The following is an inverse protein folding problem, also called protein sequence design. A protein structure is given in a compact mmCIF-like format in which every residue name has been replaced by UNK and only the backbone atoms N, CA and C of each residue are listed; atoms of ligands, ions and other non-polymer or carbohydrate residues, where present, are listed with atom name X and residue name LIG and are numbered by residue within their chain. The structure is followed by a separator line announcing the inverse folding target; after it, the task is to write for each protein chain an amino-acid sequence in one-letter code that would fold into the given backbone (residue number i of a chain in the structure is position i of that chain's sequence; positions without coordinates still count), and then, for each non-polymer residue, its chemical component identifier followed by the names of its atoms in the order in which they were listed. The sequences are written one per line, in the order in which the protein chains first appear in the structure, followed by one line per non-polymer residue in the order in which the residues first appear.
data_IF_074204997648
#
_entry.id   IF_074204997648
#
_cell.length_a   1.000
_cell.length_b   1.000
_cell.length_c   1.000
_cell.angle_alpha   90.00
_cell.angle_beta   90.00
_cell.angle_gamma   90.00
#
_symmetry.space_group_name_H-M   'P 1'
#
loop_
_entity.id
_entity.type
_entity.pdbx_description
1 polymer ?
#
# COMPACT_ATOMS: atom_id res chain seq x y z
N UNK A 1 -38.21 1.71 16.09
CA UNK A 1 -37.76 2.77 14.73
C UNK A 1 -36.59 2.86 14.90
N UNK A 2 -36.04 1.91 14.37
CA UNK A 2 -34.72 1.34 14.39
C UNK A 2 -33.44 2.03 12.78
N UNK A 3 -33.33 2.80 12.71
CA UNK A 3 -32.34 3.56 11.68
C UNK A 3 -30.83 2.91 11.75
N UNK A 4 -31.26 1.51 12.11
CA UNK A 4 -29.64 1.33 11.64
C UNK A 4 -29.58 1.20 10.10
N UNK A 5 -28.35 1.74 9.74
CA UNK A 5 -27.74 1.63 8.57
C UNK A 5 -27.64 0.97 7.63
N UNK A 6 -28.19 2.07 6.73
CA UNK A 6 -27.46 2.49 5.40
C UNK A 6 -26.43 3.49 5.19
N UNK A 7 -25.34 3.76 6.21
CA UNK A 7 -23.88 4.31 6.79
C UNK A 7 -23.42 2.89 5.37
N UNK A 8 -22.80 3.33 4.49
CA UNK A 8 -21.81 2.48 3.64
C UNK A 8 -20.60 2.01 4.20
N UNK A 9 -20.07 1.08 4.58
CA UNK A 9 -18.76 1.04 4.96
C UNK A 9 -17.39 2.28 4.22
N UNK A 10 -17.49 2.54 5.76
CA UNK A 10 -16.20 4.23 6.21
C UNK A 10 -14.67 3.48 5.81
N UNK A 11 -14.32 3.43 4.85
CA UNK A 11 -12.68 3.44 5.01
C UNK A 11 -12.17 4.68 6.00
N UNK A 12 -10.81 4.72 6.61
CA UNK A 12 -10.04 5.86 6.69
C UNK A 12 -8.36 5.72 6.07
N UNK A 13 -8.17 6.37 5.95
CA UNK A 13 -6.26 6.30 5.99
C UNK A 13 -6.25 7.58 6.88
N UNK A 14 -4.98 6.88 7.48
CA UNK A 14 -4.51 7.79 8.67
C UNK A 14 -2.81 7.95 8.00
N UNK A 15 -2.34 9.22 8.00
CA UNK A 15 -0.69 9.45 7.33
C UNK A 15 -0.09 10.00 8.57
N UNK A 16 1.30 9.61 8.49
CA UNK A 16 1.66 10.43 10.13
C UNK A 16 3.13 10.07 9.21
N UNK A 17 4.00 11.20 9.58
CA UNK A 17 5.61 11.36 9.13
C UNK A 17 5.71 12.38 10.29
N UNK A 18 6.74 12.64 10.57
CA UNK A 18 7.49 13.60 11.48
C UNK A 18 7.20 15.12 11.07
N UNK A 19 6.60 15.67 9.66
CA UNK A 19 5.89 16.73 9.34
C UNK A 19 4.67 17.31 9.13
N UNK A 20 3.70 15.80 9.13
CA UNK A 20 2.66 16.26 9.11
C UNK A 20 1.74 14.63 9.23
N UNK A 21 0.99 14.87 10.05
CA UNK A 21 -0.61 14.07 10.57
C UNK A 21 -1.43 14.55 9.46
N UNK A 22 -2.45 13.25 9.11
CA UNK A 22 -3.18 13.93 8.11
C UNK A 22 -4.00 12.64 8.38
N UNK A 23 -5.65 12.69 7.67
CA UNK A 23 -6.43 11.79 7.84
C UNK A 23 -7.37 11.83 6.55
N UNK A 24 -7.76 10.98 5.78
CA UNK A 24 -8.06 11.25 4.60
C UNK A 24 -9.64 9.96 5.16
N UNK A 25 -11.02 10.19 4.55
CA UNK A 25 -12.17 9.59 4.59
C UNK A 25 -12.60 9.14 3.33
N UNK A 26 -12.74 7.77 3.09
CA UNK A 26 -13.66 7.59 2.37
C UNK A 26 -14.73 6.85 2.10
N UNK A 27 -16.29 6.60 0.91
CA UNK A 27 -16.94 6.53 1.57
C UNK A 27 -17.71 5.50 0.10
N UNK A 28 -18.10 3.92 0.39
CA UNK A 28 -18.36 3.32 -1.06
C UNK A 28 -17.86 1.84 -0.45
N UNK A 29 -18.30 0.62 -1.06
CA UNK A 29 -18.00 -0.55 -0.56
C UNK A 29 -17.25 -0.87 -2.09
N UNK A 30 -17.51 -0.87 -2.98
CA UNK A 30 -17.12 -1.41 -4.24
C UNK A 30 -16.44 -0.34 -5.00
N UNK A 31 -16.70 1.01 -4.72
CA UNK A 31 -15.68 2.13 -5.31
C UNK A 31 -15.46 3.10 -4.20
N UNK A 32 -15.16 3.13 -3.38
CA UNK A 32 -14.61 4.29 -2.15
C UNK A 32 -14.09 5.41 -2.75
N UNK A 33 -15.37 6.43 -2.61
CA UNK A 33 -14.96 8.04 -3.44
C UNK A 33 -14.24 8.39 -2.04
N UNK A 34 -12.97 9.82 -2.41
CA UNK A 34 -12.98 10.44 -1.25
C UNK A 34 -14.23 11.36 -0.73
N UNK A 35 -14.15 11.70 0.54
CA UNK A 35 -15.20 11.88 1.18
C UNK A 35 -14.81 13.35 1.57
N UNK A 36 -13.73 13.58 2.17
CA UNK A 36 -12.97 14.40 3.47
C UNK A 36 -11.64 13.88 3.23
N UNK A 37 -10.94 15.33 3.93
CA UNK A 37 -9.59 14.96 3.99
C UNK A 37 -9.47 16.56 5.09
N UNK A 38 -8.57 15.92 6.07
CA UNK A 38 -7.93 17.16 6.86
C UNK A 38 -6.14 16.52 7.29
N UNK A 39 -5.52 17.60 7.49
CA UNK A 39 -4.31 17.65 8.00
C UNK A 39 -4.04 18.76 8.79
N UNK A 40 -3.26 18.72 9.73
CA UNK A 40 -2.22 18.76 10.89
C UNK A 40 -0.59 18.70 10.65
N UNK A 41 0.18 19.86 11.31
CA UNK A 41 1.76 19.64 11.76
C UNK A 41 1.86 19.08 13.20
N UNK A 42 2.34 17.89 12.98
CA UNK A 42 2.77 17.34 14.97
C UNK A 42 3.19 18.47 15.56
N UNK A 43 2.52 18.21 17.01
CA UNK A 43 3.29 19.48 18.03
C UNK A 43 4.71 19.22 18.27
N UNK A 44 5.18 20.27 17.31
CA UNK A 44 7.01 20.52 17.21
C UNK A 44 7.40 21.17 18.57
N UNK A 45 6.41 21.72 19.23
CA UNK A 45 6.82 22.38 21.03
C UNK A 45 7.04 21.64 21.86
N UNK A 46 7.36 20.08 21.89
CA UNK A 46 7.29 19.13 22.67
C UNK A 46 8.62 18.79 22.97
N UNK A 47 9.55 18.75 23.74
CA UNK A 47 11.13 18.25 23.62
C UNK A 47 10.83 16.87 23.65
N UNK A 48 10.38 15.87 23.66
CA UNK A 48 10.31 14.66 23.34
C UNK A 48 9.25 14.58 22.12
N UNK A 49 10.10 13.29 21.59
CA UNK A 49 9.60 12.98 20.61
C UNK A 49 8.20 12.32 20.57
N UNK A 50 7.13 12.68 19.49
CA UNK A 50 5.45 12.40 20.06
C UNK A 50 5.76 10.73 19.51
N UNK A 51 5.03 9.85 20.29
CA UNK A 51 5.02 8.50 20.07
C UNK A 51 3.98 8.43 18.72
N UNK A 52 4.26 7.39 18.31
CA UNK A 52 3.53 6.77 17.09
C UNK A 52 1.95 6.40 17.36
N UNK A 53 1.49 6.04 18.68
CA UNK A 53 0.27 5.93 18.91
C UNK A 53 -0.66 7.42 19.17
N UNK A 54 0.47 8.53 19.79
CA UNK A 54 -0.23 10.14 20.13
C UNK A 54 -0.43 10.18 18.60
N UNK A 55 0.55 10.23 17.82
CA UNK A 55 0.64 10.79 16.53
C UNK A 55 -0.78 10.29 15.70
N UNK A 56 -0.88 8.72 15.89
CA UNK A 56 -2.05 8.05 15.19
C UNK A 56 -3.72 8.99 16.08
N UNK A 57 -3.36 9.09 16.93
CA UNK A 57 -4.90 9.76 17.58
C UNK A 57 -4.77 10.97 17.25
N UNK A 58 -3.81 11.98 17.50
CA UNK A 58 -4.07 12.86 16.66
C UNK A 58 -4.72 13.05 15.20
N UNK A 59 -4.09 11.71 14.11
CA UNK A 59 -4.98 12.07 12.92
C UNK A 59 -5.99 11.77 13.02
N UNK A 60 -6.62 10.75 13.87
CA UNK A 60 -7.67 10.28 13.70
C UNK A 60 -8.95 10.83 14.73
N UNK A 61 -8.41 11.94 15.36
CA UNK A 61 -9.20 13.17 16.09
C UNK A 61 -9.34 14.13 14.86
N UNK A 62 -8.78 14.61 14.17
CA UNK A 62 -8.67 15.73 12.67
C UNK A 62 -10.60 15.25 12.43
N UNK A 63 -11.16 16.37 12.24
CA UNK A 63 -12.43 16.38 11.38
C UNK A 63 -13.51 15.69 12.46
N UNK A 64 -14.59 15.40 11.58
CA UNK A 64 -16.20 14.30 12.36
C UNK A 64 -15.51 13.04 12.72
N UNK A 65 -15.57 12.76 13.77
CA UNK A 65 -15.11 11.27 13.99
C UNK A 65 -16.16 10.37 13.04
N UNK A 66 -15.32 9.70 12.38
CA UNK A 66 -16.38 8.57 11.85
C UNK A 66 -15.21 7.33 11.31
N UNK A 67 -15.20 6.28 12.06
CA UNK A 67 -13.56 5.43 12.38
C UNK A 67 -14.23 3.78 11.71
N UNK A 68 -14.17 3.79 10.74
CA UNK A 68 -14.65 2.09 10.44
C UNK A 68 -13.15 1.43 10.13
N UNK A 69 -12.92 0.90 8.88
CA UNK A 69 -11.83 0.37 8.64
C UNK A 69 -11.10 1.42 8.17
N UNK A 70 -9.51 1.17 9.20
CA UNK A 70 -8.41 2.24 9.03
C UNK A 70 -7.34 1.31 8.26
N UNK A 71 -6.56 2.27 7.91
CA UNK A 71 -5.51 1.90 6.74
C UNK A 71 -4.25 3.05 7.46
N UNK A 72 -2.89 2.55 7.87
CA UNK A 72 -2.12 3.68 7.89
C UNK A 72 -0.75 3.62 6.90
N UNK A 73 -0.37 5.38 6.42
CA UNK A 73 0.05 4.83 5.93
C UNK A 73 1.57 5.87 6.69
N UNK A 74 2.44 5.10 7.48
CA UNK A 74 4.16 5.75 8.18
C UNK A 74 5.11 5.48 7.82
N UNK A 75 6.04 6.48 8.07
CA UNK A 75 7.54 6.61 7.71
C UNK A 75 8.23 5.85 9.23
N UNK A 76 7.66 5.84 10.13
CA UNK A 76 8.59 5.29 11.12
C UNK A 76 8.36 3.41 11.18
N UNK A 77 7.91 3.32 10.06
CA UNK A 77 8.07 1.45 9.47
C UNK A 77 9.33 1.60 9.10
N UNK A 78 10.57 0.55 9.35
CA UNK A 78 11.50 0.15 8.43
C UNK A 78 11.09 -0.37 7.08
N UNK A 79 11.41 0.29 6.37
CA UNK A 79 11.35 0.17 4.86
C UNK A 79 12.62 0.24 4.45
N UNK A 80 13.22 -0.95 3.74
CA UNK A 80 14.48 -0.89 2.64
C UNK A 80 14.27 -2.42 1.32
N UNK A 81 15.75 -1.70 0.60
CA UNK A 81 15.52 -3.25 -0.50
C UNK A 81 16.84 -3.70 -0.02
N UNK A 82 16.13 -5.14 -0.18
CA UNK A 82 16.73 -6.10 0.45
C UNK A 82 17.07 -7.27 -1.33
N UNK A 83 18.21 -7.87 -0.61
CA UNK A 83 18.50 -8.56 -2.08
C UNK A 83 18.76 -10.18 -1.54
N UNK A 84 17.83 -10.67 -2.30
CA UNK A 84 18.38 -12.16 -1.92
C UNK A 84 18.94 -12.87 -3.21
N UNK A 85 19.70 -14.22 -3.20
CA UNK A 85 20.45 -14.81 -4.17
C UNK A 85 19.42 -15.82 -5.05
N UNK A 86 19.31 -15.49 -6.23
CA UNK A 86 18.48 -16.27 -7.26
C UNK A 86 18.10 -17.44 -7.19
N UNK A 87 19.17 -18.09 -6.43
CA UNK A 87 18.78 -19.50 -5.92
C UNK A 87 17.62 -20.12 -4.75
N UNK A 88 18.02 -18.66 -3.75
CA UNK A 88 16.97 -19.40 -2.55
C UNK A 88 15.84 -18.73 -3.11
N UNK A 89 15.01 -17.84 -3.92
CA UNK A 89 14.29 -17.33 -4.65
C UNK A 89 13.56 -18.04 -5.19
N UNK A 90 14.10 -19.17 -5.78
CA UNK A 90 13.89 -20.16 -6.69
C UNK A 90 12.69 -21.30 -5.94
N UNK A 91 13.20 -21.78 -4.66
CA UNK A 91 13.04 -22.41 -4.33
C UNK A 91 12.45 -22.28 -3.19
N UNK A 92 12.74 -21.05 -2.44
CA UNK A 92 11.59 -20.53 -1.37
C UNK A 92 10.03 -20.55 -1.93
N UNK A 93 9.14 -20.94 -1.41
CA UNK A 93 7.35 -20.70 -0.81
C UNK A 93 7.51 -18.72 -0.30
N UNK A 94 6.50 -18.76 -0.65
CA UNK A 94 5.99 -17.01 -0.29
C UNK A 94 6.52 -16.65 1.02
N UNK A 95 6.21 -17.64 1.79
CA UNK A 95 5.77 -17.63 3.28
C UNK A 95 7.49 -17.64 3.59
N UNK A 96 8.19 -18.97 3.30
CA UNK A 96 9.45 -18.74 3.19
C UNK A 96 10.66 -17.62 3.12
N UNK A 97 10.22 -17.06 1.93
CA UNK A 97 10.95 -16.11 0.93
C UNK A 97 10.51 -15.21 2.06
N UNK A 98 9.43 -14.42 2.35
CA UNK A 98 9.41 -13.27 3.40
C UNK A 98 10.17 -13.33 5.03
N UNK A 99 10.01 -14.86 5.15
CA UNK A 99 10.81 -15.29 6.66
C UNK A 99 12.42 -15.03 6.28
N UNK A 100 13.30 -15.54 4.97
CA UNK A 100 14.19 -14.85 4.18
C UNK A 100 14.41 -13.57 4.63
N UNK A 101 13.64 -13.05 3.91
CA UNK A 101 14.00 -11.71 3.98
C UNK A 101 13.67 -10.89 5.22
N UNK A 102 12.62 -11.51 6.15
CA UNK A 102 12.81 -10.94 7.55
C UNK A 102 14.37 -10.77 8.27
N UNK A 103 14.57 -12.10 8.43
CA UNK A 103 16.09 -12.61 9.03
C UNK A 103 17.65 -11.58 8.38
N UNK A 104 17.15 -11.30 6.86
CA UNK A 104 18.28 -10.43 6.27
C UNK A 104 18.00 -9.04 6.79
N UNK A 105 16.56 -8.77 6.91
CA UNK A 105 16.48 -7.17 6.87
C UNK A 105 16.57 -6.84 8.89
N UNK A 106 16.61 -8.19 9.79
CA UNK A 106 16.67 -7.86 11.20
C UNK A 106 18.14 -7.20 11.36
N UNK A 107 19.55 -7.36 10.64
CA UNK A 107 20.62 -6.78 10.87
C UNK A 107 20.59 -5.45 10.71
N UNK A 108 19.45 -4.88 9.65
CA UNK A 108 19.49 -3.71 9.85
C UNK A 108 18.66 -2.82 10.37
N UNK A 109 17.51 -3.40 10.42
CA UNK A 109 16.37 -3.03 11.10
C UNK A 109 16.49 -2.86 12.67
N UNK A 110 17.15 -3.68 13.72
CA UNK A 110 17.22 -4.07 14.61
C UNK A 110 15.60 -4.68 15.01
N UNK A 111 15.20 -4.98 14.48
CA UNK A 111 14.05 -5.69 14.71
C UNK A 111 13.67 -7.19 14.67
N UNK A 112 13.00 -8.14 15.76
CA UNK A 112 13.56 -9.28 15.14
C UNK A 112 13.01 -10.10 14.68
N UNK A 113 13.22 -10.72 13.26
CA UNK A 113 12.54 -11.61 12.65
C UNK A 113 11.75 -12.32 12.38
N UNK A 114 11.31 -13.11 13.87
CA UNK A 114 10.93 -13.90 14.78
C UNK A 114 9.75 -13.07 15.08
N UNK A 115 9.81 -11.93 15.76
CA UNK A 115 8.66 -10.99 16.62
C UNK A 115 8.30 -9.89 15.65
N UNK A 116 8.23 -10.28 14.07
CA UNK A 116 7.53 -8.87 13.51
C UNK A 116 6.88 -9.65 12.17
N UNK A 117 6.61 -8.74 11.55
CA UNK A 117 5.68 -8.71 10.19
C UNK A 117 5.96 -7.99 9.29
N UNK A 118 6.09 -8.83 8.19
CA UNK A 118 6.63 -8.59 7.39
C UNK A 118 6.34 -8.84 5.99
N UNK A 119 5.94 -7.22 5.10
CA UNK A 119 5.59 -7.46 3.83
C UNK A 119 6.36 -7.12 2.87
N UNK A 120 6.39 -7.79 1.81
CA UNK A 120 7.71 -7.84 0.68
C UNK A 120 7.34 -7.87 -0.61
N UNK A 121 8.01 -6.39 -1.61
CA UNK A 121 7.51 -6.63 -3.16
C UNK A 121 8.50 -6.54 -4.21
N UNK A 122 8.23 -7.84 -4.68
CA UNK A 122 9.73 -7.95 -5.83
C UNK A 122 9.90 -6.78 -6.47
N UNK A 123 11.29 -6.58 -6.63
CA UNK A 123 11.31 -5.26 -7.77
C UNK A 123 11.49 -5.75 -9.06
N UNK A 124 11.20 -5.24 -10.26
CA UNK A 124 11.27 -5.52 -11.45
C UNK A 124 13.04 -5.14 -11.33
N UNK A 125 13.65 -6.13 -12.02
CA UNK A 125 14.85 -6.00 -12.32
C UNK A 125 14.94 -5.26 -13.65
N UNK A 126 15.48 -3.94 -13.11
CA UNK A 126 15.62 -2.59 -14.75
C UNK A 126 17.27 -3.38 -15.33
N UNK A 127 18.36 -4.05 -14.92
CA UNK A 127 19.12 -4.59 -15.24
C UNK A 127 18.98 -5.81 -15.73
N UNK A 128 19.29 -6.29 -16.57
CA UNK A 128 18.52 -7.71 -17.58
C UNK A 128 19.97 -8.74 -17.57
N UNK A 129 21.18 -8.53 -16.99
CA UNK A 129 21.92 -9.62 -17.42
C UNK A 129 23.72 -10.23 -16.04
N UNK A 130 23.35 -9.56 -15.31
CA UNK A 130 24.56 -9.29 -14.41
C UNK A 130 24.74 -9.51 -13.10
N UNK A 131 23.67 -9.47 -12.05
CA UNK A 131 23.09 -9.96 -10.52
C UNK A 131 22.47 -11.61 -10.55
N UNK A 132 23.24 -12.17 -9.72
CA UNK A 132 22.80 -13.14 -9.25
C UNK A 132 22.01 -13.31 -8.04
N UNK A 133 21.33 -12.09 -7.84
CA UNK A 133 20.47 -11.61 -7.10
C UNK A 133 18.96 -11.23 -7.49
N UNK A 134 17.65 -11.43 -6.33
CA UNK A 134 16.92 -10.51 -6.93
C UNK A 134 16.51 -9.49 -5.84
N UNK A 135 16.16 -8.14 -5.83
CA UNK A 135 15.51 -6.76 -5.41
C UNK A 135 14.34 -7.19 -4.79
N UNK A 136 14.12 -6.94 -3.22
CA UNK A 136 12.95 -6.79 -3.09
C UNK A 136 12.65 -5.58 -1.92
N UNK A 137 11.39 -5.18 -2.07
CA UNK A 137 11.28 -4.16 -1.00
C UNK A 137 10.45 -4.71 0.36
N UNK A 138 11.77 -4.29 1.45
CA UNK A 138 10.82 -5.15 2.65
C UNK A 138 10.28 -3.88 3.35
N UNK A 139 9.00 -4.05 3.85
CA UNK A 139 8.45 -3.17 5.04
C UNK A 139 8.23 -4.14 6.38
N UNK A 140 8.92 -4.06 7.31
CA UNK A 140 8.90 -4.49 8.67
C UNK A 140 8.28 -4.05 9.66
N UNK A 141 7.43 -4.49 10.31
CA UNK A 141 6.93 -4.15 11.98
C UNK A 141 7.20 -4.74 13.22
N UNK A 142 7.15 -4.43 13.88
CA UNK A 142 7.66 -5.40 15.35
C UNK A 142 5.95 -5.54 15.75
N UNK A 143 6.55 -7.18 16.44
CA UNK A 143 4.29 -7.29 16.93
C UNK A 143 4.06 -6.01 17.83
N UNK A 144 5.03 -5.88 19.08
CA UNK A 144 4.90 -4.66 19.67
C UNK A 144 3.96 -3.82 19.46
N UNK A 145 4.75 -3.45 17.91
CA UNK A 145 4.61 -2.12 17.29
C UNK A 145 2.95 -2.10 16.42
N UNK A 146 2.78 -3.23 16.37
CA UNK A 146 1.59 -3.44 15.62
C UNK A 146 0.59 -4.14 16.46
N UNK A 147 0.63 -4.39 17.93
CA UNK A 147 -0.42 -4.79 18.83
C UNK A 147 -1.05 -3.59 19.53
N UNK A 148 0.28 -2.45 19.51
CA UNK A 148 -0.05 -0.73 19.66
C UNK A 148 -0.75 -0.07 19.05
N UNK A 149 -0.40 -0.19 18.00
CA UNK A 149 -1.35 0.43 17.20
C UNK A 149 -2.88 0.00 16.59
N UNK A 150 -3.33 -1.73 16.52
CA UNK A 150 -4.29 -1.86 16.97
C UNK A 150 -5.19 -1.65 18.07
N UNK A 151 -5.00 -1.71 18.86
CA UNK A 151 -5.14 -1.13 20.20
C UNK A 151 -5.70 0.49 20.13
N UNK A 152 -5.05 1.37 19.77
CA UNK A 152 -5.01 2.83 19.49
C UNK A 152 -6.36 2.70 18.51
N UNK A 153 -6.61 2.04 17.33
CA UNK A 153 -7.25 2.10 16.09
C UNK A 153 -9.04 1.28 17.08
N UNK A 154 -8.31 0.52 17.79
CA UNK A 154 -9.70 -0.37 18.70
C UNK A 154 -10.09 1.03 19.46
N UNK A 155 -9.57 1.84 20.56
CA UNK A 155 -9.49 2.88 21.26
C UNK A 155 -10.65 3.54 20.73
N UNK A 156 -10.58 4.07 19.53
CA UNK A 156 -10.93 4.86 18.74
C UNK A 156 -12.04 4.60 18.17
N UNK A 157 -12.33 3.36 18.17
CA UNK A 157 -13.78 2.40 17.56
C UNK A 157 -13.49 1.92 15.62
N UNK A 158 -12.37 1.85 15.98
CA UNK A 158 -12.15 1.61 13.96
C UNK A 158 -11.41 -0.01 14.29
N UNK A 159 -11.03 -0.46 13.38
CA UNK A 159 -10.99 -1.61 12.68
C UNK A 159 -9.51 -1.46 12.16
N UNK A 160 -8.09 -1.84 12.55
CA UNK A 160 -7.23 -1.41 11.93
C UNK A 160 -6.86 -3.11 10.64
N UNK A 161 -7.00 -2.10 9.10
CA UNK A 161 -6.95 -3.26 7.67
C UNK A 161 -5.16 -3.48 7.37
N UNK A 162 -5.09 -2.35 7.10
CA UNK A 162 -3.29 -2.14 7.06
C UNK A 162 -2.29 -1.18 7.03
N UNK A 163 -1.10 -1.86 7.02
CA UNK A 163 0.01 -0.79 7.25
C UNK A 163 0.61 -0.69 6.01
N UNK A 164 1.43 0.76 5.44
CA UNK A 164 2.12 1.00 4.41
C UNK A 164 3.19 2.06 4.29
N UNK A 165 4.46 1.77 4.10
CA UNK A 165 5.53 2.89 4.06
C UNK A 165 5.56 3.91 2.93
N UNK A 166 5.46 5.42 3.48
CA UNK A 166 5.43 5.94 2.00
C UNK A 166 6.45 5.52 0.36
N UNK A 167 7.62 5.24 0.76
CA UNK A 167 8.50 4.71 0.01
C UNK A 167 8.03 3.56 -0.64
N UNK A 168 7.13 2.65 -0.51
CA UNK A 168 6.56 1.79 -0.61
C UNK A 168 5.44 2.08 -2.13
N UNK A 169 5.44 3.02 -2.14
CA UNK A 169 4.35 3.42 -2.83
C UNK A 169 5.18 3.83 -4.12
N UNK A 170 6.16 5.01 -3.97
CA UNK A 170 6.98 5.42 -4.95
C UNK A 170 7.25 4.24 -5.96
N UNK A 171 8.28 3.09 -5.06
CA UNK A 171 8.68 2.03 -6.12
C UNK A 171 8.01 1.17 -6.38
N UNK A 172 6.50 0.78 -5.93
CA UNK A 172 5.22 0.71 -6.47
C UNK A 172 4.62 0.80 -7.85
N UNK A 173 4.96 2.58 -7.91
CA UNK A 173 4.32 3.44 -9.14
C UNK A 173 5.72 3.04 -10.06
N UNK A 174 7.14 3.17 -10.07
CA UNK A 174 8.00 2.64 -11.11
C UNK A 174 7.42 1.37 -11.11
N UNK A 175 7.59 0.45 -10.40
CA UNK A 175 7.99 -1.28 -10.58
C UNK A 175 6.44 -1.32 -11.50
N UNK A 176 5.18 -0.73 -11.49
CA UNK A 176 4.20 -0.75 -11.92
C UNK A 176 4.23 0.17 -13.52
N UNK A 177 5.09 0.92 -14.17
CA UNK A 177 4.93 1.39 -15.14
C UNK A 177 3.71 2.40 -14.83
N UNK A 178 3.44 3.00 -13.87
CA UNK A 178 2.45 4.08 -13.31
C UNK A 178 3.23 5.45 -13.77
N UNK A 179 2.95 6.27 -14.21
CA UNK A 179 3.68 7.60 -14.83
C UNK A 179 3.94 8.22 -13.69
N UNK A 180 5.43 8.56 -13.47
CA UNK A 180 6.14 8.87 -12.70
C UNK A 180 5.48 10.16 -12.11
N UNK A 181 4.92 10.69 -10.95
CA UNK A 181 4.54 11.98 -10.20
C UNK A 181 5.52 12.73 -9.76
N UNK A 182 6.01 13.25 -11.14
CA UNK A 182 6.97 14.02 -10.69
C UNK A 182 7.07 14.82 -9.42
N UNK A 183 6.02 15.46 -8.66
CA UNK A 183 6.23 16.17 -7.56
C UNK A 183 6.36 15.32 -6.07
N UNK A 184 6.38 14.00 -6.51
CA UNK A 184 6.36 13.16 -5.11
C UNK A 184 7.50 13.17 -4.54
N UNK A 185 8.65 13.47 -5.21
CA UNK A 185 10.31 13.55 -4.50
C UNK A 185 10.46 14.51 -3.63
N UNK A 186 10.04 15.65 -3.86
CA UNK A 186 10.17 16.88 -2.84
C UNK A 186 8.90 17.02 -1.77
N UNK A 187 7.84 15.90 -1.66
CA UNK A 187 6.85 16.04 -0.80
C UNK A 187 7.15 15.48 0.75
N UNK A 188 8.38 14.02 0.58
CA UNK A 188 8.91 13.77 1.61
C UNK A 188 10.31 13.60 2.36
N UNK A 189 11.03 14.44 1.37
CA UNK A 189 12.35 15.30 1.93
C UNK A 189 12.30 16.10 2.48
N UNK A 190 11.67 17.12 2.06
CA UNK A 190 11.70 18.51 3.28
C UNK A 190 10.55 18.82 3.67
N UNK A 191 10.26 18.73 5.28
CA UNK A 191 9.82 19.19 5.88
C UNK A 191 8.80 20.67 5.93
N UNK A 192 7.65 20.99 5.72
CA UNK A 192 7.26 22.19 5.32
C UNK A 192 6.63 22.35 3.75
N UNK A 193 6.74 21.75 3.02
CA UNK A 193 6.19 22.19 1.65
C UNK A 193 4.55 21.70 1.12
N UNK A 194 3.99 21.29 2.34
CA UNK A 194 3.03 20.92 2.06
C UNK A 194 1.41 21.46 1.46
N UNK A 195 1.50 21.23 0.47
CA UNK A 195 0.08 22.32 -0.02
C UNK A 195 -1.21 21.14 0.07
N UNK A 196 -2.58 21.97 0.44
CA UNK A 196 -3.66 20.86 0.66
C UNK A 196 -4.35 20.52 -0.57
N UNK A 197 -3.93 21.25 -1.43
CA UNK A 197 -4.46 20.48 -2.73
C UNK A 197 -2.85 19.34 -3.66
N UNK A 198 -2.04 19.38 -3.10
CA UNK A 198 -0.99 17.90 -2.84
C UNK A 198 -1.35 16.86 -2.35
N UNK A 199 -2.06 16.90 -1.63
CA UNK A 199 -2.48 15.87 -0.57
C UNK A 199 -4.20 15.22 -1.59
N UNK A 200 -4.55 15.98 -2.14
CA UNK A 200 -5.76 15.42 -2.61
C UNK A 200 -5.50 14.86 -3.60
N UNK A 201 -4.54 15.37 -4.68
CA UNK A 201 -3.94 14.69 -5.83
C UNK A 201 -3.01 13.44 -5.31
N UNK A 202 -1.91 13.50 -4.56
CA UNK A 202 -1.80 12.14 -4.09
C UNK A 202 -2.66 11.20 -3.62
N UNK A 203 -3.66 11.45 -2.76
CA UNK A 203 -5.18 10.56 -2.38
C UNK A 203 -5.42 10.02 -3.62
N UNK A 204 -5.95 10.46 -4.83
CA UNK A 204 -6.22 9.90 -6.01
C UNK A 204 -5.49 9.01 -6.43
N UNK A 205 -4.33 9.09 -6.67
CA UNK A 205 -3.20 8.27 -7.17
C UNK A 205 -3.37 7.23 -6.37
N UNK A 206 -2.74 7.19 -4.73
CA UNK A 206 -2.57 6.00 -4.25
C UNK A 206 -4.32 5.32 -3.43
N UNK A 207 -5.60 6.19 -4.09
CA UNK A 207 -6.69 5.05 -4.29
C UNK A 207 -6.91 4.14 -4.30
N UNK A 208 -6.04 3.71 -5.86
CA UNK A 208 -6.78 2.46 -6.43
C UNK A 208 -5.14 1.27 -5.22
N UNK A 209 -4.49 1.96 -4.83
CA UNK A 209 -3.26 0.92 -4.12
C UNK A 209 -4.20 0.82 -2.86
N UNK A 210 -4.86 1.80 -2.00
CA UNK A 210 -4.99 1.76 -0.76
C UNK A 210 -6.49 0.92 -1.28
N UNK A 211 -7.22 0.85 -2.10
CA UNK A 211 -8.87 0.06 -2.28
C UNK A 211 -8.84 -1.16 -3.05
N UNK A 212 -8.01 -1.35 -3.78
CA UNK A 212 -7.54 -2.63 -4.44
C UNK A 212 -8.18 -4.03 -3.38
N UNK A 213 -8.65 -4.48 -3.60
CA UNK A 213 -9.43 -5.65 -3.03
C UNK A 213 -8.58 -7.01 -3.06
N UNK A 214 -7.46 -6.81 -4.06
CA UNK A 214 -6.49 -7.95 -3.99
C UNK A 214 -5.41 -8.43 -2.96
N UNK A 215 -5.23 -9.76 -2.72
CA UNK A 215 -4.30 -10.11 -1.76
C UNK A 215 -3.55 -10.18 -2.38
N UNK A 216 -2.91 -9.78 -3.94
CA UNK A 216 -1.71 -9.06 -4.36
C UNK A 216 -1.17 -7.90 -4.47
N UNK A 217 -1.82 -6.71 -3.54
CA UNK A 217 -0.89 -5.57 -3.01
C UNK A 217 -0.24 -5.52 -2.42
N UNK A 218 0.97 -6.29 -3.44
CA UNK A 218 2.23 -6.85 -2.23
C UNK A 218 3.19 -5.74 -1.45
N UNK A 219 2.44 -4.25 -1.39
CA UNK A 219 3.23 -2.93 -0.33
C UNK A 219 2.28 -3.34 1.20
N UNK A 220 1.36 -3.88 1.45
CA UNK A 220 0.32 -3.55 2.87
C UNK A 220 0.40 -4.73 3.42
N UNK A 221 1.20 -4.05 4.66
CA UNK A 221 1.46 -5.50 5.61
C UNK A 221 -0.10 -5.58 6.04
N UNK A 222 -1.06 -6.75 5.86
CA UNK A 222 -2.26 -7.23 5.49
C UNK A 222 -2.18 -7.87 7.19
N UNK A 223 -3.70 -7.15 8.28
CA UNK A 223 -4.11 -7.88 9.16
C UNK A 223 -4.99 -9.40 8.80
N UNK A 224 -4.33 -10.21 8.86
CA UNK A 224 -5.20 -11.75 8.46
C UNK A 224 -5.50 -12.03 9.57
N UNK A 225 -6.91 -11.80 10.15
CA UNK A 225 -7.53 -12.32 11.09
C UNK A 225 -8.41 -13.60 10.60
N UNK A 226 -7.75 -14.89 10.75
CA UNK A 226 -8.45 -16.17 10.49
C UNK A 226 -9.43 -16.14 10.51
N UNK A 227 -10.42 -16.08 9.67
CA UNK A 227 -11.81 -16.71 9.32
C UNK A 227 -12.16 -17.15 7.81
N UNK A 228 -12.12 -19.40 7.74
CA UNK A 228 -12.16 -19.78 6.55
C UNK A 228 -12.99 -19.03 5.78
N UNK A 229 -12.30 -18.90 4.22
CA UNK A 229 -13.73 -18.98 3.49
C UNK A 229 -13.03 -20.12 1.93
N UNK A 230 -13.18 -21.16 1.78
CA UNK A 230 -12.87 -22.10 1.55
C UNK A 230 -13.89 -22.12 -0.18
N UNK A 231 -14.28 -20.79 -0.60
CA UNK A 231 -14.86 -21.03 -1.75
C UNK A 231 -15.06 -19.71 -2.50
N UNK A 232 -13.79 -18.68 -2.70
CA UNK A 232 -13.60 -17.44 -3.72
C UNK A 232 -12.50 -17.92 -4.95
N UNK A 233 -12.07 -19.10 -4.75
CA UNK A 233 -11.07 -19.15 -5.96
C UNK A 233 -11.52 -20.10 -7.34
N UNK A 234 -12.57 -20.22 -7.50
CA UNK A 234 -13.12 -20.48 -8.41
C UNK A 234 -13.70 -19.41 -9.28
N UNK A 235 -14.34 -18.36 -8.73
CA UNK A 235 -14.75 -17.42 -9.71
C UNK A 235 -13.24 -16.26 -10.28
N UNK A 236 -12.37 -16.34 -9.57
CA UNK A 236 -11.35 -15.93 -10.37
C UNK A 236 -10.53 -16.27 -11.46
N UNK A 237 -10.62 -17.57 -11.21
CA UNK A 237 -9.99 -18.34 -12.62
C UNK A 237 -10.70 -18.57 -14.06
N UNK A 238 -11.93 -18.32 -13.94
CA UNK A 238 -13.21 -18.63 -14.74
C UNK A 238 -12.91 -17.27 -15.13
N UNK A 239 -13.07 -15.69 -14.58
CA UNK A 239 -12.34 -14.72 -15.42
C UNK A 239 -11.24 -14.24 -16.24
N UNK A 240 -10.12 -14.86 -15.34
CA UNK A 240 -8.74 -14.90 -16.21
C UNK A 240 -8.82 -15.43 -17.27
N UNK A 241 -9.14 -16.79 -17.53
CA UNK A 241 -9.57 -17.18 -19.01
C UNK A 241 -10.40 -16.79 -19.80
N UNK A 242 -11.69 -15.93 -19.69
CA UNK A 242 -12.36 -14.96 -20.54
C UNK A 242 -11.44 -13.80 -21.43
N UNK A 243 -10.73 -13.40 -20.53
CA UNK A 243 -9.72 -12.27 -21.23
C UNK A 243 -8.83 -12.83 -22.30
N UNK A 244 -8.14 -14.44 -22.13
CA UNK A 244 -7.25 -14.43 -22.95
C UNK A 244 -8.65 -14.84 -24.43
N UNK A 245 -9.15 -14.85 -24.41
CA UNK A 245 -10.31 -15.53 -25.59
C UNK A 245 -10.69 -14.19 -26.17
N UNK A 246 -11.16 -13.43 -25.86
CA UNK A 246 -10.99 -11.83 -25.90
C UNK A 246 -9.88 -10.82 -27.05
N UNK A 247 -8.71 -11.24 -26.24
CA UNK A 247 -7.41 -10.74 -26.78
C UNK A 247 -7.02 -11.65 -27.88
N UNK A 248 -7.22 -12.72 -28.46
CA UNK A 248 -6.54 -13.57 -29.62
C UNK A 248 -7.63 -13.16 -30.82
N UNK A 249 -9.00 -12.88 -30.32
CA UNK A 249 -10.17 -12.45 -31.57
C UNK A 249 -9.80 -10.94 -31.70
N UNK A 250 -9.67 -10.38 -30.82
CA UNK A 250 -9.23 -8.66 -31.43
C UNK A 250 -7.91 -9.02 -32.02
N UNK A 251 -6.93 -9.31 -31.99
CA UNK A 251 -5.82 -8.61 -32.97
C UNK A 251 -5.43 -9.46 -34.15
N UNK A 252 -6.74 -10.23 -34.15
CA UNK A 252 -6.90 -10.60 -35.91
C UNK A 252 -7.23 -9.67 -36.71
N UNK A 253 -8.19 -9.13 -36.22
CA UNK A 253 -8.77 -8.35 -37.17
C UNK A 253 -7.87 -6.53 -37.41
N UNK A 254 -6.90 -6.33 -37.02
CA UNK A 254 -7.07 -5.07 -36.99
C UNK A 254 -5.81 -4.98 -38.21
N UNK A 255 -5.33 -6.00 -38.80
CA UNK A 255 -4.03 -5.66 -39.55
C UNK A 255 -4.30 -5.85 -41.23
N UNK A 256 -5.45 -6.07 -41.19
CA UNK A 256 -6.37 -5.80 -42.90
C UNK A 256 -6.15 -4.58 -43.28
N UNK A 257 -5.92 -3.46 -42.46
CA UNK A 257 -6.54 -2.37 -43.37
C UNK A 257 -5.81 -1.18 -43.90
N UNK A 258 -4.60 -1.28 -43.85
CA UNK A 258 -3.51 -0.74 -43.93
C UNK A 258 -2.09 -0.64 -44.89
N UNK A 259 -2.64 -1.37 -45.80
CA UNK A 259 -2.22 -1.51 -47.21
C UNK A 259 -2.83 -1.43 -48.43
N UNK A 260 -2.91 -0.41 -48.45
CA UNK A 260 -3.68 0.35 -49.71
C UNK A 260 -3.86 1.76 -49.60
N UNK A 261 -2.51 2.61 -49.69
CA UNK A 261 -2.61 4.17 -49.75
C UNK A 261 -1.23 4.55 -50.71
N UNK A 262 -0.45 3.78 -51.16
CA UNK A 262 0.93 4.04 -51.53
C UNK A 262 1.19 3.11 -52.84
N UNK A 263 0.72 3.86 -54.12
CA UNK A 263 1.30 3.56 -55.45
C UNK A 263 0.52 4.60 -56.75
N UNK A 264 0.60 5.68 -56.54
CA UNK A 264 0.29 6.38 -57.94
C UNK A 264 1.96 6.98 -58.64
N UNK A 265 2.16 6.34 -60.00
CA UNK A 265 2.80 6.97 -60.97
C UNK A 265 3.77 5.51 -61.27
#
# INVERSE_FOLDING_TARGET
MTLLSRFGSTQTLLIVTPGLVARADFRGARRPKLHAVWSDLPETNSAAPISLAESLTQAANLGTKRIGKVSIICTQFWTEIVSLPVDVVAVASAKELCRALAFEAELESGTSALASRVACVPLQDESPIASNSRDFLVTQVSDAQWSELESAIQFMGGMLQRLAHPAAVQIAQKSLGLPEVHRQKALWSEPGNFSPGLLDELLQDWLPIITSPSENSACCIYAIKQRSVRKELALSFLLAMACCIFCCFWHRHTHESLTKLICTK
#
